data_IF_146952805323
#
_entry.id   IF_146952805323
#
_cell.length_a   1.000
_cell.length_b   1.000
_cell.length_c   1.000
_cell.angle_alpha   90.00
_cell.angle_beta   90.00
_cell.angle_gamma   90.00
#
_symmetry.space_group_name_H-M   'P 1'
#
loop_
_entity.id
_entity.type
_entity.pdbx_description
1 polymer ?
#
# COMPACT_ATOMS: atom_id res chain seq x y z
N UNK A 1 9.21 -41.67 4.96
CA UNK A 1 7.88 -41.45 4.83
C UNK A 1 7.67 -39.95 3.96
N UNK A 2 7.97 -39.79 2.62
CA UNK A 2 8.29 -38.49 2.65
C UNK A 2 6.85 -38.24 1.53
N UNK A 3 6.61 -36.69 2.23
CA UNK A 3 5.17 -36.25 1.80
C UNK A 3 5.64 -34.96 0.67
N UNK A 4 5.50 -35.62 -0.78
CA UNK A 4 5.19 -34.56 -1.64
C UNK A 4 3.92 -34.20 -1.91
N UNK A 5 3.76 -32.67 -1.92
CA UNK A 5 2.52 -32.11 -2.28
C UNK A 5 2.30 -32.29 -3.92
N UNK A 6 1.26 -32.46 -3.88
CA UNK A 6 0.27 -33.17 -4.97
C UNK A 6 0.56 -32.06 -5.94
N UNK A 7 0.25 -31.60 -7.00
CA UNK A 7 -0.07 -30.39 -7.87
C UNK A 7 -1.51 -30.87 -8.00
N UNK A 8 -1.91 -29.86 -7.48
CA UNK A 8 -3.83 -29.86 -7.90
C UNK A 8 -3.72 -29.73 -9.28
N UNK A 9 -4.54 -30.00 -9.87
CA UNK A 9 -4.89 -30.08 -11.65
C UNK A 9 -5.83 -29.03 -11.26
N UNK A 10 -5.46 -27.95 -12.41
CA UNK A 10 -6.24 -25.90 -12.20
C UNK A 10 -6.99 -26.35 -13.25
N UNK A 11 -7.75 -27.24 -13.36
CA UNK A 11 -8.39 -27.42 -15.21
C UNK A 11 -10.33 -27.61 -14.16
N UNK A 12 -10.41 -27.28 -13.07
CA UNK A 12 -12.12 -27.48 -12.63
C UNK A 12 -12.23 -27.03 -11.25
N UNK A 13 -11.77 -25.48 -11.46
CA UNK A 13 -12.71 -24.71 -10.46
C UNK A 13 -13.67 -23.98 -11.72
N UNK A 14 -14.78 -24.26 -11.60
CA UNK A 14 -15.65 -23.37 -12.48
C UNK A 14 -16.63 -22.75 -11.46
N UNK A 15 -16.66 -21.73 -11.58
CA UNK A 15 -17.82 -20.56 -11.83
C UNK A 15 -18.58 -20.44 -10.07
N UNK A 16 -17.82 -19.74 -9.08
CA UNK A 16 -18.49 -19.07 -8.26
C UNK A 16 -18.45 -17.76 -8.67
N UNK A 17 -19.17 -16.98 -9.56
CA UNK A 17 -20.08 -15.84 -9.18
C UNK A 17 -19.32 -14.58 -8.80
N UNK A 18 -17.60 -14.22 -9.32
CA UNK A 18 -17.34 -12.85 -10.04
C UNK A 18 -17.66 -12.91 -11.12
N UNK A 19 -18.24 -12.48 -11.93
CA UNK A 19 -18.65 -12.27 -13.09
C UNK A 19 -17.50 -11.34 -13.53
N UNK A 20 -16.17 -11.83 -14.49
CA UNK A 20 -15.50 -11.43 -15.15
C UNK A 20 -16.34 -10.87 -16.08
N UNK A 21 -16.96 -9.64 -16.49
CA UNK A 21 -17.32 -9.16 -17.43
C UNK A 21 -15.80 -7.79 -17.94
N UNK A 22 -15.78 -8.31 -19.45
CA UNK A 22 -14.84 -7.27 -19.48
C UNK A 22 -14.75 -5.82 -19.36
N UNK A 23 -15.93 -5.29 -18.99
CA UNK A 23 -15.81 -3.79 -17.82
C UNK A 23 -14.77 -4.07 -16.45
N UNK A 24 -14.01 -4.52 -15.95
CA UNK A 24 -13.17 -4.21 -14.98
C UNK A 24 -12.27 -4.46 -15.17
N UNK A 25 -11.85 -3.94 -16.25
CA UNK A 25 -10.23 -4.13 -16.67
C UNK A 25 -9.52 -2.53 -16.24
N UNK A 26 -8.73 -2.85 -15.21
CA UNK A 26 -7.98 -0.96 -15.50
C UNK A 26 -7.55 -0.47 -16.51
N UNK A 27 -7.89 0.26 -17.20
CA UNK A 27 -7.27 0.65 -18.21
C UNK A 27 -5.64 0.39 -18.19
N UNK A 28 -4.72 0.22 -19.17
CA UNK A 28 -3.24 0.04 -19.00
C UNK A 28 -2.75 1.84 -19.42
N UNK A 29 -1.50 1.80 -18.48
CA UNK A 29 -1.18 2.74 -18.93
C UNK A 29 -0.39 3.32 -19.87
N UNK A 30 -0.35 4.27 -20.52
CA UNK A 30 -0.21 4.35 -22.09
C UNK A 30 0.66 5.78 -22.09
N UNK A 31 1.37 5.84 -23.07
CA UNK A 31 2.52 6.97 -23.18
C UNK A 31 1.92 8.26 -22.76
N UNK A 32 0.93 8.64 -22.68
CA UNK A 32 -0.21 10.07 -22.09
C UNK A 32 -0.08 10.09 -20.59
N UNK A 33 0.19 8.74 -19.82
CA UNK A 33 -0.15 9.27 -18.22
C UNK A 33 1.17 9.37 -17.67
N UNK A 34 0.60 10.67 -16.64
CA UNK A 34 2.03 10.53 -15.70
C UNK A 34 2.22 9.63 -14.70
N UNK A 35 3.63 9.44 -15.02
CA UNK A 35 3.91 7.79 -14.00
C UNK A 35 5.16 8.43 -13.35
N UNK A 36 5.35 7.64 -12.38
CA UNK A 36 6.53 8.36 -11.32
C UNK A 36 6.70 7.26 -10.70
N UNK A 37 8.40 7.44 -10.20
CA UNK A 37 9.25 6.73 -9.64
C UNK A 37 9.84 7.24 -8.23
N UNK A 38 10.76 6.04 -7.63
CA UNK A 38 11.90 6.90 -6.63
C UNK A 38 12.61 6.35 -6.87
N UNK A 39 13.82 7.39 -7.24
CA UNK A 39 15.14 7.82 -7.75
C UNK A 39 16.13 8.26 -6.77
N UNK A 40 17.03 7.56 -6.34
CA UNK A 40 17.89 8.42 -4.92
C UNK A 40 17.03 9.11 -4.10
N UNK A 41 15.97 8.85 -3.63
CA UNK A 41 14.97 9.39 -2.65
C UNK A 41 14.36 10.39 -2.66
N UNK A 42 14.95 10.71 -4.38
CA UNK A 42 13.90 11.97 -5.03
C UNK A 42 12.59 10.79 -6.59
N UNK A 43 11.51 11.63 -5.90
CA UNK A 43 10.44 11.46 -7.08
C UNK A 43 10.84 11.99 -8.46
N UNK A 44 10.73 10.62 -9.30
CA UNK A 44 11.10 11.35 -10.69
C UNK A 44 10.33 10.85 -11.84
N UNK A 45 9.99 11.57 -13.00
CA UNK A 45 8.96 11.07 -13.97
C UNK A 45 9.65 9.48 -14.11
N UNK A 46 8.83 8.38 -14.49
CA UNK A 46 8.80 7.17 -15.11
C UNK A 46 8.58 6.53 -16.41
N UNK A 47 8.90 5.38 -17.36
CA UNK A 47 8.30 5.25 -17.96
C UNK A 47 6.82 3.98 -18.54
N UNK A 48 6.36 4.23 -19.30
CA UNK A 48 5.14 3.69 -19.37
C UNK A 48 5.78 2.17 -19.63
N UNK A 49 4.69 1.14 -19.08
CA UNK A 49 5.09 -0.25 -19.88
C UNK A 49 6.12 -0.89 -20.56
N UNK A 50 7.37 -1.65 -20.36
CA UNK A 50 8.32 -1.72 -21.48
C UNK A 50 7.40 -3.52 -22.04
N UNK A 51 7.85 -3.53 -23.52
CA UNK A 51 7.63 -4.94 -24.16
C UNK A 51 7.38 -5.85 -23.04
N UNK A 52 7.65 -5.96 -22.12
CA UNK A 52 7.66 -7.32 -21.42
C UNK A 52 6.86 -7.97 -20.06
N UNK A 53 6.51 -9.00 -19.42
CA UNK A 53 5.36 -9.15 -18.06
C UNK A 53 5.60 -7.97 -17.32
N UNK A 54 4.55 -7.47 -16.93
CA UNK A 54 4.74 -6.42 -15.83
C UNK A 54 3.51 -7.20 -14.78
N UNK A 55 3.49 -6.44 -13.68
CA UNK A 55 1.83 -6.73 -12.62
C UNK A 55 1.75 -5.38 -12.52
N UNK A 56 0.56 -4.59 -12.56
CA UNK A 56 -0.64 -3.94 -12.66
C UNK A 56 -1.27 -4.16 -11.39
N UNK A 57 -1.28 -3.30 -10.56
CA UNK A 57 -1.77 -2.77 -9.55
C UNK A 57 -3.53 -2.25 -9.31
N UNK A 58 -4.55 -2.28 -9.17
CA UNK A 58 -5.41 -1.78 -9.66
C UNK A 58 -6.22 -1.48 -7.82
N UNK A 59 -5.53 -0.23 -7.38
CA UNK A 59 -6.14 0.49 -6.26
C UNK A 59 -7.33 1.36 -5.82
N UNK A 60 -8.41 0.45 -5.98
CA UNK A 60 -9.95 1.18 -5.88
C UNK A 60 -10.65 0.84 -4.31
N UNK A 61 -11.72 0.82 -4.47
CA UNK A 61 -12.44 0.27 -3.12
C UNK A 61 -11.17 -0.74 -2.62
N UNK A 62 -11.18 -1.78 -2.98
CA UNK A 62 -10.24 -2.46 -2.28
C UNK A 62 -9.15 -2.57 -3.65
N UNK A 63 -7.88 -3.79 -3.74
CA UNK A 63 -7.28 -4.25 -4.17
C UNK A 63 -6.96 -5.23 -5.61
N UNK A 64 -6.69 -4.63 -6.81
CA UNK A 64 -6.84 -5.78 -7.84
C UNK A 64 -5.74 -5.90 -8.18
N UNK A 65 -5.30 -7.15 -8.33
CA UNK A 65 -3.96 -7.23 -9.15
C UNK A 65 -3.67 -8.28 -10.37
N UNK A 66 -2.99 -7.68 -11.42
CA UNK A 66 -2.97 -8.14 -12.51
C UNK A 66 -1.82 -8.50 -13.38
N UNK A 67 -1.78 -9.55 -13.82
CA UNK A 67 -0.62 -10.27 -14.71
C UNK A 67 -0.64 -9.20 -16.06
N UNK A 68 -0.17 -8.28 -16.45
CA UNK A 68 0.22 -7.95 -18.24
C UNK A 68 1.24 -9.08 -18.43
N UNK A 69 0.53 -9.55 -20.07
CA UNK A 69 1.52 -10.10 -21.01
C UNK A 69 1.80 -9.41 -21.67
N UNK A 70 3.06 -9.89 -22.30
CA UNK A 70 3.63 -9.03 -23.73
C UNK A 70 2.99 -8.46 -24.81
N UNK A 71 1.41 -9.53 -24.89
CA UNK A 71 0.82 -8.81 -26.02
C UNK A 71 -0.38 -8.16 -25.55
N UNK A 72 -0.36 -7.74 -23.85
CA UNK A 72 -1.04 -6.89 -23.24
C UNK A 72 -2.61 -7.38 -22.87
N UNK A 73 -2.46 -9.03 -22.78
CA UNK A 73 -3.07 -9.94 -22.27
C UNK A 73 -3.44 -9.31 -20.94
N UNK A 74 -4.50 -8.77 -20.16
CA UNK A 74 -4.74 -8.69 -18.88
C UNK A 74 -5.40 -9.61 -18.37
N UNK A 75 -4.82 -10.67 -16.82
CA UNK A 75 -4.95 -11.53 -16.30
C UNK A 75 -5.16 -11.26 -15.07
N UNK A 76 -6.65 -11.03 -14.21
CA UNK A 76 -6.98 -10.95 -12.82
C UNK A 76 -6.14 -12.33 -11.80
N UNK A 77 -4.98 -12.19 -11.40
CA UNK A 77 -4.42 -13.21 -10.44
C UNK A 77 -4.58 -13.04 -9.40
N UNK A 78 -4.91 -12.02 -8.43
CA UNK A 78 -4.94 -12.10 -6.80
C UNK A 78 -6.34 -10.45 -6.44
N UNK A 79 -6.53 -10.35 -5.54
CA UNK A 79 -6.93 -9.47 -4.76
C UNK A 79 -7.03 -9.39 -3.49
N UNK A 80 -7.51 -7.55 -3.03
CA UNK A 80 -7.12 -7.79 -1.45
C UNK A 80 -8.18 -6.90 -1.18
N UNK A 81 -9.41 -7.10 -0.10
CA UNK A 81 -10.39 -6.36 0.31
C UNK A 81 -9.50 -4.99 0.80
N UNK A 82 -8.23 -4.80 1.84
CA UNK A 82 -7.99 -4.07 2.09
C UNK A 82 -7.03 -2.75 1.19
N UNK A 83 -8.19 -1.82 1.00
CA UNK A 83 -8.03 -0.96 -0.45
C UNK A 83 -8.17 0.83 0.46
N UNK A 84 -9.07 1.41 -1.14
CA UNK A 84 -9.31 2.26 -0.29
C UNK A 84 -10.61 2.97 0.58
N UNK A 85 -11.48 2.02 0.12
CA UNK A 85 -12.55 1.75 1.11
C UNK A 85 -12.03 1.67 2.69
N UNK A 86 -11.13 0.63 2.70
CA UNK A 86 -10.81 0.42 4.41
C UNK A 86 -10.19 1.37 4.99
N UNK A 87 -9.48 2.48 4.11
CA UNK A 87 -8.43 3.35 4.48
C UNK A 87 -9.76 4.32 4.81
N UNK A 88 -10.33 4.84 4.09
CA UNK A 88 -11.27 5.80 4.22
C UNK A 88 -12.24 5.72 5.45
N UNK A 89 -12.94 4.24 5.66
CA UNK A 89 -14.14 3.69 6.28
C UNK A 89 -13.22 4.23 7.92
N UNK A 90 -12.24 3.28 7.50
CA UNK A 90 -11.38 3.58 9.35
C UNK A 90 -11.38 5.07 9.43
N UNK A 91 -10.33 5.96 8.42
CA UNK A 91 -10.05 7.45 9.21
C UNK A 91 -11.56 8.46 9.17
N UNK A 92 -12.85 8.23 8.54
CA UNK A 92 -14.10 8.59 8.56
C UNK A 92 -14.42 8.06 10.14
N UNK A 93 -14.19 7.12 10.69
CA UNK A 93 -14.27 6.44 12.23
C UNK A 93 -13.69 7.17 13.22
N UNK A 94 -12.05 7.47 12.47
CA UNK A 94 -11.41 7.75 13.88
C UNK A 94 -10.83 8.88 13.64
N UNK A 95 -11.26 9.68 12.65
CA UNK A 95 -10.93 10.92 12.55
C UNK A 95 -11.94 12.51 12.33
N UNK A 96 -11.33 13.63 12.87
CA UNK A 96 -12.53 14.38 11.49
C UNK A 96 -12.47 14.90 10.35
N UNK A 97 -11.42 13.79 9.64
CA UNK A 97 -11.39 14.08 8.27
C UNK A 97 -12.81 13.44 7.78
N UNK A 98 -13.08 14.02 6.65
CA UNK A 98 -14.35 13.51 5.87
C UNK A 98 -14.19 13.23 4.32
N UNK A 99 -12.91 13.80 3.58
CA UNK A 99 -13.02 13.51 2.33
C UNK A 99 -11.63 12.70 1.95
N UNK A 100 -11.33 11.90 1.56
CA UNK A 100 -10.04 11.32 0.78
C UNK A 100 -9.06 12.50 0.92
N UNK A 101 -9.28 13.57 0.02
CA UNK A 101 -8.28 14.72 -0.08
C UNK A 101 -7.80 15.22 1.09
N UNK A 102 -9.03 15.40 2.05
CA UNK A 102 -8.50 16.06 3.39
C UNK A 102 -8.19 14.98 4.16
N UNK A 103 -7.75 13.99 4.39
CA UNK A 103 -7.53 12.54 4.71
C UNK A 103 -5.97 12.62 4.44
N UNK A 104 -5.10 12.84 2.92
CA UNK A 104 -3.95 12.76 2.73
C UNK A 104 -3.55 14.25 3.13
N UNK A 105 -4.23 15.21 3.18
CA UNK A 105 -3.38 16.53 3.12
C UNK A 105 -3.10 16.42 5.13
N UNK A 106 -3.91 15.67 5.57
CA UNK A 106 -3.81 15.53 7.53
C UNK A 106 -2.83 14.57 7.52
N UNK A 107 -2.56 13.77 6.71
CA UNK A 107 -1.38 12.44 6.72
C UNK A 107 0.13 13.18 6.48
N UNK A 108 0.24 14.12 5.55
CA UNK A 108 1.28 14.87 4.84
C UNK A 108 1.70 15.81 6.02
N UNK A 109 1.11 16.29 7.42
CA UNK A 109 1.41 16.96 8.24
C UNK A 109 1.53 16.12 9.42
N UNK A 110 0.95 14.81 9.17
CA UNK A 110 1.23 13.94 10.39
C UNK A 110 2.99 13.31 10.61
N UNK A 111 2.87 12.37 12.14
CA UNK A 111 3.68 11.90 12.22
C UNK A 111 3.62 10.54 12.83
N UNK A 112 3.55 9.44 11.89
CA UNK A 112 3.16 8.24 12.44
C UNK A 112 3.70 7.39 14.09
N UNK A 113 5.40 8.01 13.98
CA UNK A 113 6.32 7.62 15.40
C UNK A 113 5.16 7.91 16.39
N UNK A 114 4.49 9.07 16.87
CA UNK A 114 3.36 9.48 17.73
C UNK A 114 2.89 8.20 18.07
N UNK A 115 1.91 7.08 17.37
CA UNK A 115 1.29 6.43 17.36
C UNK A 115 1.64 4.95 16.80
N UNK A 116 2.86 4.49 16.01
CA UNK A 116 3.43 3.34 15.49
C UNK A 116 4.15 3.32 17.04
N UNK A 117 4.40 2.13 16.62
CA UNK A 117 5.80 1.70 16.93
C UNK A 117 6.86 1.19 15.85
N UNK A 118 7.91 1.71 16.54
CA UNK A 118 8.93 1.66 15.24
C UNK A 118 10.34 0.52 16.05
N UNK A 119 10.83 0.24 15.06
CA UNK A 119 12.47 -0.43 15.16
C UNK A 119 13.16 0.20 16.19
N UNK A 120 13.07 1.16 16.01
CA UNK A 120 14.02 1.97 16.61
C UNK A 120 13.71 1.97 18.65
N UNK A 121 12.03 1.86 18.52
CA UNK A 121 11.32 1.64 19.66
C UNK A 121 11.40 0.27 20.50
N UNK A 122 11.99 -0.31 19.93
CA UNK A 122 12.42 -1.64 20.08
C UNK A 122 13.73 -1.92 20.33
N UNK A 123 14.52 -1.55 19.83
CA UNK A 123 16.25 -1.96 19.69
C UNK A 123 17.03 -0.45 19.54
N UNK A 124 16.73 0.37 19.89
CA UNK A 124 16.97 2.02 19.49
C UNK A 124 18.19 2.12 18.47
N UNK A 125 18.40 1.38 17.58
CA UNK A 125 19.47 1.63 16.75
C UNK A 125 18.70 0.96 15.65
N UNK A 126 19.51 0.72 14.11
CA UNK A 126 18.95 0.04 12.96
C UNK A 126 19.00 -1.21 12.96
N UNK A 127 18.12 -2.51 13.08
CA UNK A 127 18.37 -3.94 13.22
C UNK A 127 19.12 -4.16 12.30
N UNK A 128 20.37 -4.32 12.15
CA UNK A 128 20.86 -4.82 11.04
C UNK A 128 21.40 -5.46 11.04
N UNK A 129 20.46 -6.79 11.42
CA UNK A 129 21.26 -7.97 11.16
C UNK A 129 20.06 -8.50 10.84
N UNK A 130 19.35 -8.20 9.72
CA UNK A 130 17.74 -8.59 9.05
C UNK A 130 17.88 -8.00 8.39
N UNK A 131 18.20 -6.30 8.23
CA UNK A 131 18.08 -4.72 7.37
C UNK A 131 17.14 -4.14 7.55
N UNK A 132 16.74 -3.87 8.27
CA UNK A 132 15.53 -3.21 9.38
C UNK A 132 16.55 -1.94 10.23
N UNK A 133 15.63 -0.88 9.35
CA UNK A 133 15.49 0.90 9.52
C UNK A 133 15.10 0.83 10.84
N UNK A 134 15.65 1.54 11.58
CA UNK A 134 14.98 2.33 13.47
C UNK A 134 13.74 2.88 13.04
N UNK A 135 13.51 3.62 11.65
CA UNK A 135 12.21 4.60 11.56
C UNK A 135 11.19 3.48 10.80
N UNK A 136 11.60 2.18 10.84
CA UNK A 136 10.61 1.47 10.13
C UNK A 136 9.91 1.00 10.60
N UNK A 137 8.19 1.06 10.30
CA UNK A 137 7.37 0.52 11.64
C UNK A 137 7.39 -0.78 11.84
N UNK A 138 7.55 -1.41 13.13
CA UNK A 138 7.18 -2.87 13.91
C UNK A 138 5.72 -2.94 13.90
N UNK A 139 4.98 -1.97 14.28
CA UNK A 139 3.53 -2.38 14.85
C UNK A 139 2.50 -1.16 14.90
N UNK A 140 1.57 -1.18 13.83
CA UNK A 140 0.90 0.16 13.48
C UNK A 140 -0.31 0.26 14.71
N UNK A 141 -0.13 1.60 15.12
CA UNK A 141 -0.99 1.41 16.26
C UNK A 141 -1.03 1.19 17.36
N UNK A 142 -0.03 0.73 17.76
CA UNK A 142 0.28 -0.15 18.64
C UNK A 142 0.74 0.46 20.34
N UNK A 143 1.16 1.97 19.82
CA UNK A 143 1.14 3.55 21.00
C UNK A 143 -0.20 3.19 21.72
N UNK A 144 -1.27 3.34 20.89
CA UNK A 144 -2.99 3.69 21.27
C UNK A 144 -2.95 2.40 22.12
N UNK A 145 -2.75 1.28 21.48
CA UNK A 145 -3.21 -0.13 22.32
C UNK A 145 -2.28 0.48 23.52
N UNK A 146 -1.22 0.53 23.57
CA UNK A 146 -0.12 0.17 24.90
C UNK A 146 -0.61 1.68 26.40
N UNK A 147 -1.51 2.51 25.26
CA UNK A 147 -1.91 3.81 26.61
C UNK A 147 -3.16 3.54 26.84
N UNK A 148 -3.89 2.79 26.70
CA UNK A 148 -5.18 1.66 26.98
C UNK A 148 -5.13 0.50 28.43
N UNK A 149 -3.77 0.08 28.23
CA UNK A 149 -3.44 -0.79 29.44
C UNK A 149 -1.95 -0.54 30.31
N UNK A 150 -2.00 0.70 30.49
CA UNK A 150 -0.97 1.26 31.54
C UNK A 150 -1.17 1.25 32.62
N UNK A 151 -0.09 0.23 33.64
CA UNK A 151 -0.98 -0.07 35.06
C UNK A 151 -1.09 1.23 36.03
N UNK A 152 -1.83 1.22 36.95
CA UNK A 152 -2.40 3.01 37.34
C UNK A 152 -1.28 3.02 38.47
N UNK A 153 -0.17 2.23 38.62
CA UNK A 153 0.94 3.22 39.73
C UNK A 153 1.43 3.82 38.64
N UNK A 154 1.97 4.05 37.38
CA UNK A 154 2.48 4.94 36.63
C UNK A 154 1.79 6.36 36.01
N UNK A 155 0.87 6.53 36.14
CA UNK A 155 -0.98 7.45 35.93
C UNK A 155 -0.39 8.50 36.94
N UNK A 156 0.17 8.56 38.15
CA UNK A 156 -0.05 9.36 39.40
C UNK A 156 0.93 10.74 39.53
N UNK A 157 2.02 10.46 38.10
CA UNK A 157 2.81 11.54 38.11
C UNK A 157 2.45 12.45 37.24
N UNK A 158 1.16 12.33 36.66
CA UNK A 158 0.48 13.36 35.96
C UNK A 158 -0.82 13.48 36.34
N UNK A 159 -0.89 14.78 36.93
CA UNK A 159 -2.73 15.03 36.97
C UNK A 159 -3.20 14.89 35.41
N UNK A 160 -3.78 13.98 35.59
CA UNK A 160 -4.46 13.36 34.24
C UNK A 160 -6.18 13.14 34.62
N UNK A 161 -6.99 13.87 34.57
CA UNK A 161 -8.19 13.58 34.42
C UNK A 161 -8.79 12.58 33.41
N UNK A 162 -9.68 11.51 33.71
CA UNK A 162 -9.90 10.63 32.74
C UNK A 162 -10.34 11.14 31.13
N UNK A 163 -10.52 12.49 30.90
CA UNK A 163 -10.52 13.10 29.49
C UNK A 163 -9.66 13.62 28.89
N UNK A 164 -8.42 13.08 29.50
CA UNK A 164 -6.94 13.34 28.96
C UNK A 164 -6.06 12.06 28.92
N UNK A 165 -6.71 11.17 28.00
CA UNK A 165 -5.77 10.06 27.17
C UNK A 165 -5.35 11.25 26.28
N UNK A 166 -4.09 11.24 25.97
CA UNK A 166 -3.51 12.06 24.91
C UNK A 166 -3.55 11.37 23.67
N UNK A 167 -5.21 12.73 23.03
CA UNK A 167 -5.67 12.09 21.97
C UNK A 167 -4.30 12.31 20.70
N UNK A 168 -4.22 10.83 20.18
CA UNK A 168 -3.04 10.96 19.01
C UNK A 168 -4.06 12.25 17.96
N UNK A 169 -3.40 12.67 17.73
CA UNK A 169 -3.88 14.17 16.49
C UNK A 169 -4.44 13.36 15.65
N UNK A 170 -5.09 13.57 14.88
CA UNK A 170 -6.47 13.41 13.35
C UNK A 170 -5.05 12.85 12.36
N UNK A 171 -4.01 14.10 12.31
CA UNK A 171 -3.01 13.74 11.66
C UNK A 171 -1.88 12.95 11.56
N UNK A 172 -1.58 12.51 12.87
CA UNK A 172 -1.32 11.74 13.09
C UNK A 172 -1.31 9.76 12.61
N UNK A 173 -2.96 9.95 12.92
CA UNK A 173 -3.90 8.68 12.95
C UNK A 173 -3.75 8.48 11.27
N UNK A 174 -4.20 10.15 10.48
CA UNK A 174 -4.10 9.74 8.97
C UNK A 174 -2.87 9.37 8.24
N UNK A 175 -1.76 10.05 9.23
CA UNK A 175 -0.05 9.37 9.10
C UNK A 175 -0.03 7.93 8.44
N UNK A 176 -0.40 7.37 10.05
CA UNK A 176 -0.27 5.88 10.06
C UNK A 176 -0.92 5.10 9.44
N UNK A 177 -2.30 5.26 8.85
CA UNK A 177 -2.93 4.53 8.37
C UNK A 177 -3.00 4.25 6.92
N UNK A 178 -2.65 5.81 6.42
CA UNK A 178 -2.32 5.66 5.20
C UNK A 178 -0.92 5.05 4.46
N UNK A 179 -0.10 5.51 5.52
CA UNK A 179 1.40 4.63 5.69
C UNK A 179 0.78 2.89 5.24
N UNK A 180 0.29 2.61 6.53
CA UNK A 180 0.25 1.34 6.71
C UNK A 180 -0.75 0.50 5.76
N UNK A 181 -1.85 0.74 4.91
CA UNK A 181 -2.72 0.60 3.44
C UNK A 181 -1.38 0.68 2.54
N UNK A 182 -0.99 1.71 2.51
CA UNK A 182 -0.15 1.47 1.51
C UNK A 182 1.15 0.68 1.20
N UNK A 183 1.69 0.68 2.80
CA UNK A 183 2.69 -0.73 2.59
C UNK A 183 2.41 -1.91 2.20
N UNK A 184 1.02 -1.71 3.23
CA UNK A 184 0.98 -3.44 2.65
C UNK A 184 0.44 -3.79 1.13
N UNK A 185 -0.10 -2.96 1.02
CA UNK A 185 0.03 -3.16 -0.74
C UNK A 185 1.28 -3.50 -1.49
N UNK A 186 2.11 -2.53 -1.13
CA UNK A 186 3.36 -2.61 -1.71
C UNK A 186 4.07 -4.19 -1.26
N UNK A 187 3.56 -4.56 -0.35
CA UNK A 187 4.54 -6.06 0.62
C UNK A 187 3.77 -6.63 -0.51
N UNK A 188 2.10 -6.66 -0.80
CA UNK A 188 1.28 -7.73 -1.38
C UNK A 188 1.52 -7.98 -3.34
N UNK A 189 2.31 -6.69 -3.70
CA UNK A 189 2.34 -6.29 -4.94
C UNK A 189 4.03 -7.34 -5.11
N UNK A 190 4.91 -6.89 -4.23
CA UNK A 190 5.99 -7.49 -4.48
C UNK A 190 5.85 -8.93 -3.94
N UNK A 191 5.07 -9.42 -3.39
CA UNK A 191 5.12 -11.28 -3.26
C UNK A 191 4.61 -11.59 -4.23
N UNK A 192 3.53 -11.01 -5.02
CA UNK A 192 3.08 -11.47 -6.35
C UNK A 192 3.98 -11.46 -7.59
N UNK A 193 4.95 -10.55 -7.25
CA UNK A 193 5.81 -9.97 -8.41
C UNK A 193 6.56 -11.19 -8.76
N UNK A 194 6.82 -11.35 -7.42
CA UNK A 194 7.72 -12.82 -7.21
C UNK A 194 7.35 -14.09 -7.84
N UNK A 195 5.97 -14.27 -7.20
CA UNK A 195 5.43 -15.50 -7.92
C UNK A 195 5.35 -15.85 -9.36
N UNK A 196 5.22 -14.36 -9.89
CA UNK A 196 4.56 -14.26 -11.76
C UNK A 196 5.99 -13.84 -12.08
N UNK A 197 7.45 -14.07 -11.56
CA UNK A 197 8.36 -13.20 -11.95
C UNK A 197 8.37 -11.77 -12.92
N UNK A 198 7.70 -11.33 -12.22
CA UNK A 198 7.81 -9.68 -12.70
C UNK A 198 8.92 -8.74 -12.30
N UNK A 199 9.34 -7.95 -13.42
CA UNK A 199 10.68 -6.89 -12.73
C UNK A 199 9.68 -5.46 -12.25
N UNK A 200 8.75 -5.15 -13.08
CA UNK A 200 8.14 -4.08 -12.81
C UNK A 200 6.77 -4.34 -12.26
N UNK A 201 6.74 -3.21 -11.18
CA UNK A 201 5.04 -3.27 -10.78
C UNK A 201 4.47 -1.88 -10.92
N UNK A 202 3.60 -1.57 -11.87
CA UNK A 202 2.32 -0.53 -11.99
C UNK A 202 1.40 -0.34 -11.34
N UNK A 203 1.47 0.66 -9.94
CA UNK A 203 0.26 0.92 -9.52
C UNK A 203 -0.20 1.76 -10.03
N UNK A 204 -2.03 1.92 -10.29
CA UNK A 204 -2.66 3.19 -10.72
C UNK A 204 -4.13 2.82 -9.76
N UNK A 205 -5.36 3.72 -9.92
CA UNK A 205 -6.56 3.48 -9.76
C UNK A 205 -6.66 5.31 -8.99
N UNK A 206 -8.04 5.23 -8.32
CA UNK A 206 -8.66 6.37 -8.32
C UNK A 206 -7.78 6.82 -6.83
N UNK A 207 -6.95 5.58 -6.06
CA UNK A 207 -7.19 6.26 -4.84
C UNK A 207 -5.25 6.43 -4.67
N UNK A 208 -4.77 6.11 -6.26
CA UNK A 208 -3.30 6.58 -6.24
C UNK A 208 -3.38 7.98 -6.72
N UNK A 209 -3.54 9.06 -5.67
CA UNK A 209 -3.36 9.87 -6.29
C UNK A 209 -2.20 10.95 -6.17
N UNK A 210 -1.91 12.03 -6.98
CA UNK A 210 -0.35 12.86 -6.73
C UNK A 210 -0.13 13.34 -5.13
N UNK A 211 0.24 12.41 -4.63
CA UNK A 211 0.20 12.38 -3.23
C UNK A 211 1.73 11.94 -3.49
N UNK A 212 2.66 12.67 -2.93
CA UNK A 212 4.44 12.74 -2.90
C UNK A 212 4.45 11.38 -1.63
N UNK A 213 4.13 11.81 -0.46
CA UNK A 213 3.39 10.94 0.64
C UNK A 213 3.12 9.27 -0.24
N UNK A 214 2.08 9.04 -0.67
CA UNK A 214 1.75 7.37 -1.32
C UNK A 214 2.01 7.66 -2.29
N UNK A 215 3.06 7.68 -2.95
CA UNK A 215 4.23 7.62 -4.16
C UNK A 215 5.24 7.00 -3.40
N UNK A 216 5.86 7.49 -2.46
CA UNK A 216 6.99 7.65 -1.77
C UNK A 216 6.55 6.07 -1.02
N UNK A 217 5.68 6.13 -0.35
CA UNK A 217 5.19 5.19 0.59
C UNK A 217 5.27 3.65 -0.49
N UNK A 218 4.72 3.66 -1.69
CA UNK A 218 4.48 2.11 -2.63
C UNK A 218 5.94 1.90 -3.02
N UNK A 219 6.88 2.91 -3.21
CA UNK A 219 8.03 2.80 -3.98
C UNK A 219 8.97 2.36 -3.13
N UNK A 220 9.01 3.12 -1.74
CA UNK A 220 9.78 2.27 -0.52
C UNK A 220 9.73 0.90 -0.42
N UNK A 221 8.35 0.86 -0.14
CA UNK A 221 7.85 -0.77 0.17
C UNK A 221 8.18 -1.60 -0.59
N UNK A 222 8.29 -1.38 -1.62
CA UNK A 222 8.34 -2.10 -3.65
C UNK A 222 10.37 -2.64 -3.45
N UNK A 223 10.92 -1.39 -3.39
CA UNK A 223 12.24 -1.69 -2.87
C UNK A 223 12.81 -2.31 -1.83
N UNK A 224 11.96 -2.22 -0.81
CA UNK A 224 12.16 -3.15 0.66
C UNK A 224 11.78 -4.13 0.81
N UNK A 225 10.91 -4.48 0.45
CA UNK A 225 10.50 -5.77 0.44
C UNK A 225 10.77 -6.88 -0.67
N UNK A 226 11.76 -6.25 -1.95
CA UNK A 226 12.29 -6.80 -3.01
C UNK A 226 13.40 -6.83 -2.82
N UNK A 227 14.26 -5.87 -1.84
CA UNK A 227 15.65 -5.85 -1.58
C UNK A 227 15.80 -5.65 -3.05
N UNK A 228 15.48 -4.34 -3.61
CA UNK A 228 16.06 -3.11 -4.51
C UNK A 228 15.87 -4.22 -6.03
N UNK A 229 14.93 -5.60 -6.28
CA UNK A 229 14.97 -6.41 -7.57
C UNK A 229 13.79 -6.15 -7.99
N UNK A 230 12.99 -5.18 -7.74
CA UNK A 230 11.55 -4.49 -7.98
C UNK A 230 11.36 -3.47 -8.60
N UNK A 231 10.89 -3.08 -9.58
CA UNK A 231 11.04 -1.82 -9.72
C UNK A 231 9.03 -0.98 -9.54
N UNK A 232 8.79 -0.27 -9.11
CA UNK A 232 7.35 0.77 -8.35
C UNK A 232 7.32 1.38 -9.78
N UNK A 233 6.24 1.63 -10.11
CA UNK A 233 5.59 3.17 -10.90
C UNK A 233 4.28 3.09 -10.62
N UNK A 234 4.23 4.40 -10.40
CA UNK A 234 2.80 5.05 -9.28
C UNK A 234 2.39 5.83 -10.48
N UNK A 235 0.99 5.43 -11.00
CA UNK A 235 0.56 6.42 -12.61
C UNK A 235 -0.52 7.13 -11.91
N UNK A 236 -0.30 8.44 -11.75
CA UNK A 236 -0.88 9.29 -11.21
C UNK A 236 -2.29 10.11 -12.04
N UNK A 237 -1.99 10.14 -13.35
CA UNK A 237 -3.42 11.30 -14.17
C UNK A 237 -3.22 10.09 -15.54
N UNK A 238 -3.96 9.10 -15.60
CA UNK A 238 -4.76 9.08 -17.06
C UNK A 238 -5.55 10.03 -18.09
N UNK A 239 -4.83 10.46 -18.86
CA UNK A 239 -5.67 10.71 -19.78
C UNK A 239 -6.14 9.90 -20.71
N UNK A 240 -7.64 9.88 -21.05
CA UNK A 240 -8.70 9.00 -21.13
C UNK A 240 -8.02 8.61 -22.86
N UNK A 241 -7.09 8.00 -23.11
CA UNK A 241 -6.79 7.56 -24.26
C UNK A 241 -7.29 6.34 -25.63
N UNK A 242 -8.63 7.18 -25.86
CA UNK A 242 -9.08 6.15 -26.75
C UNK A 242 -10.14 4.85 -26.36
N UNK A 243 -11.35 5.17 -26.31
CA UNK A 243 -12.14 4.59 -26.65
C UNK A 243 -12.52 4.37 -27.99
N UNK A 244 -11.40 3.53 -28.74
CA UNK A 244 -11.55 3.56 -29.90
C UNK A 244 -12.04 1.81 -30.13
N UNK A 245 -13.56 2.68 -30.54
CA UNK A 245 -14.59 1.58 -31.30
C UNK A 245 -14.35 1.61 -32.61
N UNK A 246 -13.72 0.83 -33.13
CA UNK A 246 -13.86 0.04 -34.64
C UNK A 246 -14.28 -1.15 -34.06
#
# INVERSE_FOLDING_TARGET
MQYLPNLVNTSQITDDGIDGSTHDRPPIPGPSCDIFTLADENIVSSTPPATHPYLLVNVGSGVSFFQISKKNQCQRISGSSFGGSALCGLLLLLTKARTFEDMIRLAEKGNNANVDKLIGDIYGMDYSRIGMKMTAVASTFCKAFSLEHRPEDESRSATTTTEDIKTFSDADICHSLVFAVFNNIGQLATLHSRIHNNQDIYFTGPYVHDSQLIIRTLCIAVRYYSQSEKRAHVVVNQSQAGDASI
#
